data_IF_157299567377
#
_entry.id   IF_157299567377
#
_cell.length_a   1.000
_cell.length_b   1.000
_cell.length_c   1.000
_cell.angle_alpha   90.00
_cell.angle_beta   90.00
_cell.angle_gamma   90.00
#
_symmetry.space_group_name_H-M   'P 1'
#
loop_
_entity.id
_entity.type
_entity.pdbx_description
1 polymer ?
#
# COMPACT_ATOMS: atom_id res chain seq x y z
N UNK A 1 40.64 16.71 24.86
CA UNK A 1 39.34 17.24 24.81
C UNK A 1 38.25 16.32 23.84
N UNK A 2 38.81 15.22 23.36
CA UNK A 2 38.09 13.77 22.58
C UNK A 2 37.31 12.72 23.48
N UNK A 3 37.37 12.94 24.68
CA UNK A 3 37.20 11.57 25.48
C UNK A 3 35.62 12.07 25.83
N UNK A 4 35.10 12.99 26.53
CA UNK A 4 33.93 13.60 26.88
C UNK A 4 33.00 12.79 25.61
N UNK A 5 33.35 13.57 24.24
CA UNK A 5 31.95 13.09 22.88
C UNK A 5 31.32 11.75 22.69
N UNK A 6 32.86 10.84 23.00
CA UNK A 6 32.56 9.38 22.87
C UNK A 6 31.58 9.21 23.86
N UNK A 7 31.97 9.35 25.29
CA UNK A 7 30.64 8.77 26.73
C UNK A 7 29.42 9.30 26.72
N UNK A 8 28.96 10.38 25.86
CA UNK A 8 28.07 10.87 25.36
C UNK A 8 27.06 10.30 24.22
N UNK A 9 27.98 10.29 22.88
CA UNK A 9 27.61 9.62 21.83
C UNK A 9 27.18 8.19 21.94
N UNK A 10 27.79 7.61 23.03
CA UNK A 10 26.83 5.92 23.19
C UNK A 10 25.58 6.00 23.60
N UNK A 11 25.45 6.71 24.54
CA UNK A 11 24.27 7.08 25.13
C UNK A 11 23.21 7.74 23.73
N UNK A 12 23.13 8.50 23.51
CA UNK A 12 22.55 8.87 22.49
C UNK A 12 22.39 8.53 21.17
N UNK A 13 23.25 7.61 20.80
CA UNK A 13 22.89 6.66 19.70
C UNK A 13 22.64 5.41 19.62
N UNK A 14 22.30 4.73 21.01
CA UNK A 14 21.82 3.77 21.44
C UNK A 14 20.07 4.24 21.96
N UNK A 15 19.60 5.37 22.50
CA UNK A 15 18.31 5.87 22.79
C UNK A 15 17.58 6.19 21.41
N UNK A 16 18.60 6.75 20.47
CA UNK A 16 18.01 6.83 19.25
C UNK A 16 17.94 5.65 18.52
N UNK A 17 18.45 4.62 18.24
CA UNK A 17 18.42 3.45 18.04
C UNK A 17 16.58 2.51 18.51
N UNK A 18 17.08 3.07 19.97
CA UNK A 18 16.10 2.38 20.75
C UNK A 18 14.85 2.70 20.46
N UNK A 19 14.76 4.36 19.97
CA UNK A 19 13.31 4.83 19.90
C UNK A 19 13.06 4.48 18.39
N UNK A 20 13.91 4.50 17.46
CA UNK A 20 13.72 3.85 16.23
C UNK A 20 13.15 2.69 15.79
N UNK A 21 13.67 1.98 16.41
CA UNK A 21 13.21 0.39 16.74
C UNK A 21 11.81 -0.11 17.32
N UNK A 22 11.59 1.08 17.99
CA UNK A 22 10.13 0.78 18.88
C UNK A 22 9.16 1.39 17.92
N UNK A 23 9.76 2.41 17.24
CA UNK A 23 8.66 2.90 15.98
C UNK A 23 8.47 1.99 15.09
N UNK A 24 9.23 1.77 14.84
CA UNK A 24 8.87 0.71 13.43
C UNK A 24 8.49 -0.51 13.86
N UNK A 25 8.72 -0.78 14.96
CA UNK A 25 8.20 -2.19 15.72
C UNK A 25 6.43 -2.05 16.03
N UNK A 26 6.25 -0.77 16.11
CA UNK A 26 4.66 -0.12 16.31
C UNK A 26 3.77 -0.18 15.27
N UNK A 27 4.59 0.58 14.01
CA UNK A 27 3.86 0.53 12.71
C UNK A 27 4.04 -0.49 12.18
N UNK A 28 5.03 -1.36 12.27
CA UNK A 28 4.44 -3.00 11.97
C UNK A 28 3.62 -3.85 12.51
N UNK A 29 3.47 -3.87 13.94
CA UNK A 29 2.24 -4.30 14.65
C UNK A 29 0.95 -3.72 14.19
N UNK A 30 1.13 -2.41 13.88
CA UNK A 30 -0.33 -2.13 13.65
C UNK A 30 -0.72 -2.33 11.81
N UNK A 31 0.43 -2.19 11.66
CA UNK A 31 -0.07 -2.49 9.66
C UNK A 31 -0.33 -3.97 9.81
N UNK A 32 0.39 -4.94 10.91
CA UNK A 32 -0.13 -6.62 10.45
C UNK A 32 -1.22 -6.29 11.42
N UNK A 33 -1.80 -5.96 12.51
CA UNK A 33 -3.62 -5.51 12.58
C UNK A 33 -4.18 -5.52 11.68
N UNK A 34 -3.98 -4.38 10.82
CA UNK A 34 -5.31 -3.95 9.40
C UNK A 34 -4.89 -4.90 8.35
N UNK A 35 -3.73 -5.61 8.08
CA UNK A 35 -3.86 -6.32 7.26
C UNK A 35 -4.30 -8.04 7.59
N UNK A 36 -4.37 -8.54 8.69
CA UNK A 36 -5.29 -9.77 9.06
C UNK A 36 -6.83 -9.43 9.13
N UNK A 37 -7.01 -7.66 9.83
CA UNK A 37 -8.31 -7.70 9.40
C UNK A 37 -9.07 -7.20 8.26
N UNK A 38 -8.27 -7.16 6.91
CA UNK A 38 -8.48 -6.99 5.48
C UNK A 38 -8.66 -8.49 5.24
N UNK A 39 -7.76 -9.46 5.37
CA UNK A 39 -7.93 -10.50 5.06
C UNK A 39 -8.61 -11.35 5.66
N UNK A 40 -9.04 -11.13 6.86
CA UNK A 40 -10.15 -11.80 7.22
C UNK A 40 -11.53 -11.41 6.65
N UNK A 41 -11.84 -10.08 6.44
CA UNK A 41 -13.10 -9.93 5.63
C UNK A 41 -12.88 -10.23 4.32
N UNK A 42 -11.77 -10.33 3.46
CA UNK A 42 -11.40 -11.07 2.34
C UNK A 42 -12.10 -12.78 2.46
N UNK A 43 -12.08 -12.95 3.25
CA UNK A 43 -12.24 -14.57 3.62
C UNK A 43 -13.51 -15.01 3.90
N UNK A 44 -14.12 -13.86 5.05
CA UNK A 44 -15.70 -14.05 4.96
C UNK A 44 -16.48 -14.13 4.14
N UNK A 45 -16.50 -12.87 3.02
CA UNK A 45 -17.25 -12.66 1.92
C UNK A 45 -16.82 -13.86 0.84
N UNK A 46 -15.73 -14.43 0.30
CA UNK A 46 -15.39 -15.55 -0.04
C UNK A 46 -16.10 -17.14 0.30
N UNK A 47 -16.00 -16.84 1.75
CA UNK A 47 -16.69 -18.37 2.17
C UNK A 47 -18.10 -17.71 2.18
N UNK A 48 -18.58 -16.88 2.66
CA UNK A 48 -19.86 -16.26 2.25
C UNK A 48 -20.69 -16.66 0.45
N UNK A 49 -19.86 -16.77 -0.22
CA UNK A 49 -19.74 -16.85 -1.23
C UNK A 49 -20.03 -18.46 -1.99
N UNK A 50 -19.25 -19.00 -1.46
CA UNK A 50 -18.98 -20.77 -1.64
C UNK A 50 -20.04 -21.32 -1.08
N UNK A 51 -20.48 -21.25 -0.04
CA UNK A 51 -21.82 -21.24 1.00
C UNK A 51 -23.12 -21.52 0.65
N UNK A 52 -23.35 -19.81 -0.15
CA UNK A 52 -24.10 -19.53 -1.31
C UNK A 52 -24.24 -20.46 -2.88
N UNK A 53 -23.38 -20.47 -3.42
CA UNK A 53 -22.77 -21.33 -5.05
C UNK A 53 -23.42 -23.23 -4.00
N UNK A 54 -22.42 -23.77 -3.15
CA UNK A 54 -22.97 -24.71 -2.21
C UNK A 54 -24.45 -25.16 -1.91
N UNK A 55 -25.17 -24.29 -1.56
CA UNK A 55 -26.44 -24.42 -1.24
C UNK A 55 -27.36 -24.72 -2.80
N UNK A 56 -26.67 -24.24 -3.52
CA UNK A 56 -27.45 -24.26 -5.21
C UNK A 56 -28.11 -22.95 -5.39
N UNK A 57 -28.07 -21.88 -5.13
CA UNK A 57 -28.33 -20.63 -4.60
C UNK A 57 -27.28 -20.25 -6.25
N UNK A 58 -28.77 -19.66 -7.15
CA UNK A 58 -28.07 -18.93 -8.42
C UNK A 58 -27.67 -18.20 -8.24
N UNK A 59 -26.10 -17.62 -8.19
CA UNK A 59 -25.27 -16.65 -8.18
C UNK A 59 -25.14 -16.04 -9.39
N UNK A 60 -25.73 -14.06 -9.82
CA UNK A 60 -25.25 -13.89 -11.13
C UNK A 60 -23.88 -13.39 -11.17
N UNK A 61 -23.23 -14.05 -12.59
CA UNK A 61 -21.82 -13.67 -12.83
C UNK A 61 -21.55 -12.37 -12.41
N UNK A 62 -22.42 -11.22 -12.78
CA UNK A 62 -21.87 -9.80 -12.70
C UNK A 62 -22.14 -9.63 -10.63
N UNK A 63 -22.50 -10.49 -9.86
CA UNK A 63 -22.39 -10.14 -8.28
C UNK A 63 -21.53 -11.25 -7.98
N UNK A 64 -20.94 -12.29 -8.57
CA UNK A 64 -20.06 -13.22 -8.10
C UNK A 64 -18.72 -12.12 -8.37
N UNK A 65 -18.52 -11.42 -9.70
CA UNK A 65 -17.69 -10.58 -10.55
C UNK A 65 -17.25 -9.16 -9.05
N UNK A 66 -18.20 -8.90 -8.68
CA UNK A 66 -18.23 -7.84 -7.96
C UNK A 66 -17.97 -8.18 -6.45
N UNK A 67 -18.01 -9.27 -5.55
CA UNK A 67 -17.71 -9.77 -4.50
C UNK A 67 -16.55 -10.66 -4.48
N UNK A 68 -16.02 -10.69 -5.50
CA UNK A 68 -14.36 -11.04 -6.10
C UNK A 68 -13.42 -9.79 -6.04
N UNK A 69 -14.07 -8.57 -6.54
CA UNK A 69 -13.64 -7.49 -6.69
C UNK A 69 -13.26 -6.95 -5.43
N UNK A 70 -14.38 -7.15 -4.75
CA UNK A 70 -14.57 -6.79 -3.09
C UNK A 70 -13.67 -7.42 -2.26
N UNK A 71 -13.49 -8.79 -2.27
CA UNK A 71 -12.63 -9.81 -1.85
C UNK A 71 -11.08 -9.90 -2.16
N UNK A 72 -10.86 -8.96 -3.58
CA UNK A 72 -9.66 -8.87 -3.73
C UNK A 72 -9.16 -7.33 -2.66
N UNK A 73 -10.07 -6.69 -2.02
CA UNK A 73 -9.39 -5.33 -1.88
C UNK A 73 -9.09 -4.70 -3.11
N UNK A 74 -10.42 -3.73 -3.50
CA UNK A 74 -9.44 -2.51 -4.42
C UNK A 74 -8.20 -2.02 -3.64
N UNK A 75 -7.01 -2.05 -4.05
CA UNK A 75 -5.88 -1.76 -4.22
C UNK A 75 -6.25 -0.40 -4.75
N UNK A 76 -6.34 0.73 -3.94
CA UNK A 76 -6.31 2.20 -4.35
C UNK A 76 -5.02 2.46 -4.57
N UNK A 77 -4.53 2.07 -5.65
CA UNK A 77 -3.75 2.45 -6.51
C UNK A 77 -3.17 1.25 -7.39
N UNK A 78 -3.98 0.29 -8.07
CA UNK A 78 -3.75 -1.14 -9.27
C UNK A 78 -5.10 -0.24 -10.46
N UNK A 79 -4.03 1.01 -10.84
CA UNK A 79 -4.52 1.53 -12.14
C UNK A 79 -4.29 -0.16 -13.24
N UNK A 80 -5.22 -0.47 -14.46
CA UNK A 80 -4.53 -1.93 -15.16
C UNK A 80 -3.07 -1.33 -15.75
N UNK A 81 -2.07 -2.31 -15.84
CA UNK A 81 -0.63 -2.40 -16.33
C UNK A 81 -0.07 -2.53 -15.77
N UNK A 82 0.68 -3.71 -15.24
CA UNK A 82 2.36 -3.14 -14.74
C UNK A 82 2.61 -4.42 -14.38
N UNK A 83 2.53 -5.57 -14.95
CA UNK A 83 2.90 -7.10 -14.58
C UNK A 83 4.73 -6.58 -14.73
N UNK A 84 5.56 -5.50 -14.56
CA UNK A 84 6.83 -4.95 -15.20
C UNK A 84 7.89 -5.51 -13.98
N UNK A 85 8.53 -6.31 -14.06
CA UNK A 85 9.65 -6.85 -13.68
C UNK A 85 10.48 -6.50 -12.02
N UNK A 86 10.00 -7.78 -11.39
CA UNK A 86 10.65 -7.26 -10.12
C UNK A 86 11.51 -7.56 -10.44
N UNK A 87 12.98 -7.18 -10.15
CA UNK A 87 14.41 -7.96 -10.09
C UNK A 87 14.52 -8.29 -8.32
N UNK A 88 14.58 -9.73 -8.17
CA UNK A 88 14.31 -10.35 -7.10
C UNK A 88 15.76 -10.25 -6.04
N UNK A 89 15.88 -8.71 -5.93
CA UNK A 89 16.87 -8.80 -5.04
C UNK A 89 16.54 -7.23 -3.75
N UNK A 90 16.25 -7.92 -2.93
CA UNK A 90 15.70 -7.39 -1.50
C UNK A 90 16.89 -6.60 -0.72
N UNK A 91 17.63 -5.71 -0.74
CA UNK A 91 18.39 -4.52 -0.62
C UNK A 91 18.39 -5.11 1.02
N UNK A 92 19.80 -4.42 1.73
CA UNK A 92 19.92 -4.59 3.25
C UNK A 92 18.54 -2.89 3.67
N UNK A 93 18.67 -2.18 2.64
CA UNK A 93 18.35 -0.77 2.75
C UNK A 93 16.69 -0.63 2.38
N UNK A 94 16.00 -1.30 1.62
CA UNK A 94 14.85 -2.14 1.81
C UNK A 94 13.92 -2.36 3.16
N UNK A 95 14.91 -3.10 3.83
CA UNK A 95 14.96 -3.33 4.95
C UNK A 95 14.89 -2.60 6.05
N UNK A 96 15.59 -1.48 5.89
CA UNK A 96 15.53 -0.58 7.00
C UNK A 96 14.75 0.32 6.77
N UNK A 97 14.63 1.06 5.49
CA UNK A 97 13.86 2.28 5.12
C UNK A 97 12.56 2.02 4.05
N UNK A 98 12.05 0.53 4.49
CA UNK A 98 11.05 0.45 3.41
C UNK A 98 11.22 0.34 1.81
N UNK A 99 10.53 -0.44 1.45
CA UNK A 99 10.35 -0.27 -0.31
C UNK A 99 9.76 0.74 -0.77
N UNK A 100 10.25 1.88 -1.06
CA UNK A 100 9.78 3.27 -1.98
C UNK A 100 8.53 2.51 -2.93
N UNK A 101 7.45 3.01 -3.25
CA UNK A 101 6.85 2.56 -4.86
C UNK A 101 7.63 3.29 -5.52
N UNK A 102 8.08 2.35 -6.92
CA UNK A 102 9.22 3.18 -7.91
C UNK A 102 8.77 4.81 -7.75
N UNK A 103 9.54 5.32 -7.93
CA UNK A 103 9.57 6.37 -8.09
C UNK A 103 9.61 7.14 -9.68
N UNK A 104 9.14 6.35 -10.99
CA UNK A 104 8.75 5.95 -11.92
C UNK A 104 7.33 6.12 -11.92
N UNK A 105 6.49 5.21 -11.33
CA UNK A 105 5.04 5.43 -11.07
C UNK A 105 4.58 6.56 -10.63
N UNK A 106 5.00 6.83 -9.62
CA UNK A 106 4.60 8.15 -8.95
C UNK A 106 5.06 9.69 -9.85
N UNK A 107 5.34 9.36 -11.00
CA UNK A 107 6.00 10.63 -11.87
C UNK A 107 5.03 10.45 -13.60
N UNK A 108 4.71 9.20 -13.61
CA UNK A 108 3.55 8.76 -14.53
C UNK A 108 2.39 9.24 -13.67
N UNK A 109 2.10 8.94 -12.73
CA UNK A 109 0.26 9.48 -12.14
C UNK A 109 0.59 10.95 -11.98
N UNK A 110 1.25 11.28 -11.32
CA UNK A 110 1.20 13.28 -11.39
C UNK A 110 1.05 13.84 -12.56
N UNK A 111 1.34 13.31 -14.05
CA UNK A 111 1.48 13.87 -15.09
C UNK A 111 0.02 13.56 -15.42
N UNK A 112 -0.34 12.59 -15.02
CA UNK A 112 -1.68 12.16 -16.09
C UNK A 112 -3.18 12.95 -15.02
N UNK A 113 -2.77 13.21 -13.60
CA UNK A 113 -3.31 14.21 -12.75
C UNK A 113 -3.55 15.73 -13.39
N UNK A 114 -1.78 16.26 -13.63
CA UNK A 114 -1.74 17.50 -14.22
C UNK A 114 -2.37 17.90 -15.93
N UNK A 115 -2.34 16.22 -16.71
CA UNK A 115 -3.01 16.40 -17.91
C UNK A 115 -4.88 17.03 -17.20
N UNK A 116 -5.39 15.50 -16.89
CA UNK A 116 -6.65 15.92 -16.34
C UNK A 116 -7.16 16.91 -15.41
N UNK A 117 -6.39 17.78 -14.71
CA UNK A 117 -6.46 19.63 -14.79
C UNK A 117 -6.57 20.43 -15.58
N UNK A 118 -5.53 20.20 -16.46
CA UNK A 118 -5.31 20.96 -17.68
C UNK A 118 -6.63 21.09 -18.48
N UNK A 119 -7.33 19.75 -18.94
CA UNK A 119 -8.49 19.20 -20.00
C UNK A 119 -9.99 20.14 -19.04
N UNK A 120 -10.15 19.93 -17.60
CA UNK A 120 -11.00 20.16 -16.86
C UNK A 120 -11.10 21.85 -16.77
N UNK A 121 -9.70 22.68 -16.92
CA UNK A 121 -9.67 23.59 -16.59
C UNK A 121 -9.76 24.48 -18.44
N UNK A 122 -9.46 23.75 -19.38
CA UNK A 122 -9.72 24.48 -20.90
C UNK A 122 -11.05 23.83 -21.24
N UNK A 123 -11.96 23.05 -20.63
CA UNK A 123 -13.38 22.84 -20.87
C UNK A 123 -14.30 23.59 -19.74
N UNK A 124 -13.49 24.53 -19.11
CA UNK A 124 -14.25 25.67 -17.84
C UNK A 124 -14.71 27.16 -18.56
N UNK A 125 -13.69 27.16 -19.55
CA UNK A 125 -14.05 28.41 -20.05
C UNK A 125 -15.09 29.02 -21.44
N UNK A 126 -16.20 29.14 -20.87
CA UNK A 126 -16.77 29.60 -22.21
C UNK A 126 -16.69 31.37 -22.53
N UNK A 127 -16.50 31.28 -24.13
CA UNK A 127 -16.52 31.72 -25.15
C UNK A 127 -17.09 33.39 -24.19
N UNK A 128 -16.45 34.76 -24.25
CA UNK A 128 -17.32 35.40 -24.32
C UNK A 128 -18.05 35.82 -25.45
#
# INVERSE_FOLDING_TARGET
MASGFRTYLTPLLSALALTSLSFNLLVHRRNSAYERSRLTAQTTILESLVSRMRSGERVEDAEIERLLKLGRGEKEGEVEGGADRWDGRVGWKDVLFGRKPGEAEDRATMKEWEEAIASAEASSSPQK
#
